data_IF_109074217263
#
_entry.id   IF_109074217263
#
_cell.length_a   1.000
_cell.length_b   1.000
_cell.length_c   1.000
_cell.angle_alpha   90.00
_cell.angle_beta   90.00
_cell.angle_gamma   90.00
#
_symmetry.space_group_name_H-M   'P 1'
#
loop_
_entity.id
_entity.type
_entity.pdbx_description
1 polymer ?
#
# COMPACT_ATOMS: atom_id res chain seq x y z
N UNK A 1 -2.38 26.26 6.55
CA UNK A 1 -2.88 24.90 5.74
C UNK A 1 -1.01 24.13 5.35
N UNK A 2 -1.41 23.18 5.72
CA UNK A 2 0.02 21.97 5.39
C UNK A 2 -0.72 21.28 4.10
N UNK A 3 0.44 21.57 2.90
CA UNK A 3 0.13 20.86 1.89
C UNK A 3 0.47 19.62 1.63
N UNK A 4 0.15 18.27 1.25
CA UNK A 4 0.73 17.25 0.82
C UNK A 4 0.54 16.56 -0.24
N UNK A 5 2.03 16.22 -1.08
CA UNK A 5 1.23 15.50 -2.22
C UNK A 5 0.88 14.62 -2.39
N UNK A 6 -0.04 13.22 -1.70
CA UNK A 6 -0.45 12.31 -1.28
C UNK A 6 -0.99 11.85 -0.03
N UNK A 7 -2.16 11.02 0.34
CA UNK A 7 -2.87 10.71 1.12
C UNK A 7 -1.99 9.44 2.35
N UNK A 8 -1.74 9.37 2.99
CA UNK A 8 -0.99 8.49 3.91
C UNK A 8 0.14 9.07 5.17
N UNK A 9 1.07 8.60 6.10
CA UNK A 9 1.63 8.85 6.61
C UNK A 9 2.72 10.18 6.56
N UNK A 10 2.95 11.19 7.06
CA UNK A 10 4.02 12.52 6.84
C UNK A 10 4.42 13.07 7.92
N UNK A 11 5.58 13.69 8.18
CA UNK A 11 6.02 13.84 9.02
C UNK A 11 6.40 15.55 8.80
N UNK A 12 5.76 16.28 10.02
CA UNK A 12 5.66 17.84 10.31
C UNK A 12 7.48 17.79 10.66
N UNK A 13 7.29 19.84 10.54
CA UNK A 13 8.49 20.13 12.12
C UNK A 13 7.67 20.38 13.37
N UNK A 14 9.22 19.54 13.70
CA UNK A 14 8.83 19.32 15.19
C UNK A 14 8.69 17.43 15.43
N UNK A 15 8.64 17.36 14.79
CA UNK A 15 8.93 15.47 13.94
C UNK A 15 7.48 15.21 14.46
N UNK A 16 6.53 15.81 14.22
CA UNK A 16 4.68 15.58 14.78
C UNK A 16 4.23 14.71 12.96
N UNK A 17 4.41 13.15 13.99
CA UNK A 17 3.77 12.40 12.54
C UNK A 17 2.01 12.55 12.23
N UNK A 18 2.00 13.18 10.75
CA UNK A 18 0.08 12.41 10.50
C UNK A 18 0.10 12.11 9.87
N UNK A 19 -1.16 11.17 10.04
CA UNK A 19 -1.81 10.40 8.75
C UNK A 19 -2.76 10.92 8.51
N UNK A 20 -2.44 10.93 7.27
CA UNK A 20 -3.78 11.88 6.54
C UNK A 20 -4.60 11.05 5.50
N UNK A 21 -5.95 10.98 5.70
CA UNK A 21 -6.86 10.19 5.15
C UNK A 21 -7.76 11.05 4.28
N UNK A 22 -8.74 10.32 3.57
CA UNK A 22 -9.63 10.86 2.78
C UNK A 22 -10.18 12.41 3.35
N UNK A 23 -10.50 12.35 4.38
CA UNK A 23 -11.64 13.14 5.44
C UNK A 23 -11.04 13.49 6.89
N UNK A 24 -9.88 13.09 6.34
CA UNK A 24 -9.84 13.51 8.16
C UNK A 24 -7.83 13.18 8.31
N UNK A 25 -7.63 13.83 9.48
CA UNK A 25 -5.88 13.65 10.01
C UNK A 25 -6.06 13.56 11.23
N UNK A 26 -5.24 11.75 11.11
CA UNK A 26 -4.80 11.75 12.86
C UNK A 26 -3.48 11.50 13.10
N UNK A 27 -3.29 12.00 14.55
CA UNK A 27 -2.20 12.11 14.64
C UNK A 27 -2.24 11.62 16.42
N UNK A 28 -0.81 11.06 16.54
CA UNK A 28 -0.35 10.17 17.72
C UNK A 28 -0.86 10.73 19.37
N UNK A 29 -0.96 12.34 19.52
CA UNK A 29 -1.17 13.07 20.19
C UNK A 29 -2.76 13.17 20.78
N UNK A 30 -3.65 12.47 19.99
CA UNK A 30 -5.22 12.33 20.40
C UNK A 30 -5.74 14.01 20.25
N UNK A 31 -5.35 14.79 20.07
CA UNK A 31 -5.52 16.34 20.18
C UNK A 31 -6.49 16.12 18.65
N UNK A 32 -7.75 17.38 18.60
CA UNK A 32 -8.29 17.81 17.56
C UNK A 32 -7.31 18.98 17.12
N UNK A 33 -6.63 18.80 15.91
CA UNK A 33 -5.84 20.13 15.21
C UNK A 33 -6.35 19.78 14.13
N UNK A 34 -7.30 20.93 13.54
CA UNK A 34 -7.96 21.28 12.50
C UNK A 34 -6.31 21.86 11.65
N UNK A 35 -5.77 20.90 10.60
CA UNK A 35 -5.01 20.97 9.87
C UNK A 35 -6.16 20.77 8.27
N UNK A 36 -6.11 22.40 7.65
CA UNK A 36 -6.25 22.68 6.32
C UNK A 36 -5.47 21.88 5.73
N UNK A 37 -6.25 20.70 5.13
CA UNK A 37 -4.83 19.71 4.14
C UNK A 37 -5.41 19.53 2.96
N UNK A 38 -4.57 20.16 1.98
CA UNK A 38 -4.70 20.01 0.33
C UNK A 38 -3.87 18.49 -0.51
N UNK A 39 -4.47 17.35 -0.18
CA UNK A 39 -4.43 16.52 -1.18
C UNK A 39 -4.21 17.19 -2.82
N UNK A 40 -3.02 17.31 -3.23
CA UNK A 40 -3.51 17.40 -4.83
C UNK A 40 -3.12 16.23 -5.65
N UNK A 41 -4.16 15.54 -5.96
CA UNK A 41 -3.82 14.39 -7.02
C UNK A 41 -3.82 14.84 -8.44
N UNK A 42 -3.05 14.16 -8.50
CA UNK A 42 -2.66 13.82 -10.02
C UNK A 42 -3.71 14.04 -11.29
N UNK A 43 -4.24 15.12 -11.37
CA UNK A 43 -5.04 15.38 -12.23
C UNK A 43 -6.52 14.27 -12.78
N UNK A 44 -7.53 14.80 -12.87
CA UNK A 44 -8.87 14.13 -13.64
C UNK A 44 -9.52 12.87 -13.03
N UNK A 45 -8.82 12.49 -12.52
CA UNK A 45 -9.57 11.39 -11.93
C UNK A 45 -9.53 11.50 -10.40
N UNK A 46 -10.87 10.86 -10.41
CA UNK A 46 -11.44 10.58 -8.67
C UNK A 46 -11.03 9.70 -8.01
N UNK A 47 -10.01 9.72 -8.21
CA UNK A 47 -9.51 8.56 -7.14
C UNK A 47 -9.16 8.89 -5.50
N UNK A 48 -10.10 8.35 -4.64
CA UNK A 48 -10.39 8.24 -3.03
C UNK A 48 -9.05 7.50 -2.67
N UNK A 49 -8.98 8.23 -1.13
CA UNK A 49 -7.43 7.69 -0.28
C UNK A 49 -8.16 5.70 -0.02
N UNK A 50 -7.25 5.06 -0.66
CA UNK A 50 -7.46 3.38 -0.30
C UNK A 50 -7.47 2.88 0.72
N UNK A 51 -7.01 3.63 1.70
CA UNK A 51 -6.71 3.49 3.49
C UNK A 51 -7.53 4.22 4.15
N UNK A 52 -8.08 3.40 5.16
CA UNK A 52 -9.08 3.75 5.99
C UNK A 52 -8.56 3.11 7.66
N UNK A 53 -7.53 3.83 8.23
CA UNK A 53 -6.93 3.39 9.43
C UNK A 53 -7.30 3.88 10.92
N UNK A 54 -7.83 2.90 11.89
CA UNK A 54 -8.50 4.22 12.98
C UNK A 54 -7.27 3.41 14.18
N UNK A 55 -6.59 4.59 14.38
CA UNK A 55 -5.53 4.96 15.52
C UNK A 55 -5.87 4.32 16.63
N UNK A 56 -6.96 4.36 17.08
CA UNK A 56 -7.66 4.16 18.63
C UNK A 56 -7.99 2.94 18.73
N UNK A 57 -8.02 2.26 17.56
CA UNK A 57 -8.62 0.66 17.84
C UNK A 57 -7.21 -0.47 17.66
N UNK A 58 -6.05 0.00 18.23
CA UNK A 58 -4.73 -0.69 18.20
C UNK A 58 -4.84 -2.21 19.21
N UNK A 59 -4.46 -3.38 18.41
CA UNK A 59 -3.78 -4.70 18.79
C UNK A 59 -2.53 -4.96 18.82
N UNK A 60 -1.89 -5.40 20.01
CA UNK A 60 -0.70 -6.03 19.78
C UNK A 60 -0.91 -7.35 19.38
N UNK A 61 -0.83 -7.55 17.91
CA UNK A 61 -0.76 -9.00 17.30
C UNK A 61 0.62 -9.47 17.01
N UNK A 62 1.17 -10.77 17.08
CA UNK A 62 2.05 -11.60 16.17
C UNK A 62 1.70 -11.34 14.69
N UNK A 63 2.12 -10.96 13.76
CA UNK A 63 1.60 -10.94 12.35
C UNK A 63 3.06 -12.65 11.81
N UNK A 64 2.74 -13.62 11.34
CA UNK A 64 3.70 -14.23 10.50
C UNK A 64 5.49 -13.47 9.95
N UNK A 65 6.19 -13.49 10.08
CA UNK A 65 7.73 -12.92 9.32
C UNK A 65 7.77 -13.31 8.45
N UNK A 66 7.26 -13.39 7.01
CA UNK A 66 7.02 -12.92 5.42
C UNK A 66 6.80 -12.20 5.06
N UNK A 67 7.60 -12.17 3.69
CA UNK A 67 8.26 -11.03 3.32
C UNK A 67 7.07 -10.63 2.33
N UNK A 68 5.62 -11.26 1.89
CA UNK A 68 4.48 -10.74 1.67
C UNK A 68 3.67 -10.09 2.62
N UNK A 69 3.70 -10.42 3.62
CA UNK A 69 2.57 -10.24 5.33
C UNK A 69 3.10 -8.81 5.61
N UNK A 70 4.94 -8.40 5.35
CA UNK A 70 5.57 -7.62 5.47
C UNK A 70 5.45 -6.24 4.45
N UNK A 71 4.90 -6.48 3.32
CA UNK A 71 4.81 -5.78 2.23
C UNK A 71 3.45 -5.18 2.20
N UNK A 72 2.41 -5.67 2.85
CA UNK A 72 1.13 -5.21 2.97
C UNK A 72 1.12 -4.26 4.67
N UNK A 73 1.71 -4.35 5.56
CA UNK A 73 1.91 -3.50 7.02
C UNK A 73 1.96 -2.33 5.83
N UNK A 74 1.34 -0.89 6.87
CA UNK A 74 0.54 0.77 6.87
C UNK A 74 1.89 0.92 7.24
N UNK A 75 3.55 0.81 6.49
CA UNK A 75 4.58 1.22 6.86
C UNK A 75 5.14 2.21 5.92
N UNK A 76 5.33 3.36 5.28
CA UNK A 76 6.05 3.73 4.18
C UNK A 76 7.37 2.84 4.21
N UNK A 77 7.40 2.88 2.56
CA UNK A 77 8.41 2.17 1.65
C UNK A 77 10.04 2.95 1.75
N UNK A 78 10.37 2.39 1.91
CA UNK A 78 12.35 2.94 0.99
C UNK A 78 11.92 3.62 -0.44
N UNK A 79 12.97 4.13 -1.07
CA UNK A 79 12.93 5.06 -1.68
C UNK A 79 13.65 4.52 -2.82
N UNK A 80 13.68 3.41 -3.83
CA UNK A 80 14.33 2.56 -4.72
C UNK A 80 14.56 0.96 -4.10
N UNK A 81 13.30 0.78 -3.56
CA UNK A 81 12.77 -0.62 -3.04
C UNK A 81 11.77 -1.06 -4.30
N UNK A 82 12.25 -2.39 -4.30
CA UNK A 82 11.99 -2.91 -5.94
C UNK A 82 10.47 -3.60 -5.56
N UNK A 83 10.03 -3.45 -6.95
CA UNK A 83 8.39 -3.93 -7.13
C UNK A 83 8.05 -5.63 -6.54
N UNK A 84 7.23 -5.97 -6.02
CA UNK A 84 7.51 -7.48 -5.32
C UNK A 84 6.50 -7.99 -6.70
N UNK A 85 6.96 -9.00 -7.21
CA UNK A 85 6.34 -10.12 -7.80
C UNK A 85 5.47 -11.44 -7.17
N UNK A 86 4.52 -11.79 -6.99
CA UNK A 86 3.94 -12.95 -6.71
C UNK A 86 3.28 -13.36 -7.16
N UNK A 87 3.31 -14.85 -7.68
CA UNK A 87 2.37 -15.58 -8.81
C UNK A 87 0.88 -15.47 -8.09
N UNK A 88 0.36 -15.86 -10.09
CA UNK A 88 -0.73 -15.35 -9.91
C UNK A 88 -1.80 -16.27 -9.88
N UNK A 89 -1.52 -17.06 -8.43
CA UNK A 89 -2.57 -18.41 -8.02
C UNK A 89 -3.72 -17.65 -7.47
N UNK A 90 -4.90 -18.65 -6.95
CA UNK A 90 -5.99 -18.48 -6.27
C UNK A 90 -6.04 -18.00 -5.03
N UNK A 91 -4.92 -19.06 -4.23
CA UNK A 91 -4.35 -18.85 -2.76
C UNK A 91 -3.77 -17.48 -2.73
N UNK A 92 -2.64 -17.08 -3.48
CA UNK A 92 -1.92 -16.18 -3.26
C UNK A 92 -2.92 -14.78 -3.29
N UNK A 93 -4.18 -14.73 -4.66
CA UNK A 93 -5.04 -13.91 -4.37
C UNK A 93 -6.05 -13.44 -3.22
N UNK A 94 -6.37 -14.52 -2.85
CA UNK A 94 -7.04 -14.93 -1.18
C UNK A 94 -6.23 -14.40 -0.10
N UNK A 95 -5.22 -14.27 -0.34
CA UNK A 95 -3.96 -14.37 0.94
C UNK A 95 -4.00 -12.49 0.88
N UNK A 96 -3.49 -12.12 -0.58
CA UNK A 96 -3.35 -10.46 -0.89
C UNK A 96 -4.59 -9.77 -0.51
N UNK A 97 -5.87 -10.39 -0.88
CA UNK A 97 -6.83 -9.90 -0.41
C UNK A 97 -7.33 -9.48 0.97
N UNK A 98 -7.17 -10.10 1.94
CA UNK A 98 -7.09 -10.49 3.39
C UNK A 98 -5.91 -9.33 3.88
N UNK A 99 -5.36 -9.43 3.02
CA UNK A 99 -3.50 -8.66 3.83
C UNK A 99 -3.80 -7.13 3.65
N UNK A 100 -4.96 -6.97 2.29
CA UNK A 100 -5.33 -5.58 2.57
C UNK A 100 -6.20 -4.83 3.68
N UNK A 101 -6.97 -5.69 4.62
CA UNK A 101 -7.55 -5.24 5.54
C UNK A 101 -6.44 -4.53 6.66
N UNK A 102 -4.97 -4.66 6.62
CA UNK A 102 -3.97 -3.97 7.36
C UNK A 102 -4.09 -2.82 6.94
N UNK A 103 -4.92 -2.20 5.86
CA UNK A 103 -4.93 -0.70 5.71
C UNK A 103 -6.28 -0.04 5.57
N UNK A 104 -7.44 -1.39 5.62
CA UNK A 104 -8.76 -0.87 5.31
C UNK A 104 -9.79 -1.81 5.33
N UNK A 105 -10.75 -1.59 6.10
CA UNK A 105 -11.54 -3.11 6.26
C UNK A 105 -12.11 -3.14 5.18
N UNK A 106 -12.14 -2.69 3.88
CA UNK A 106 -12.84 -2.97 2.55
C UNK A 106 -12.32 -2.80 1.32
N UNK A 107 -10.93 -2.79 1.03
CA UNK A 107 -10.07 -2.79 0.52
C UNK A 107 -9.44 -3.46 -0.82
N UNK A 108 -10.92 -3.55 -1.39
CA UNK A 108 -10.92 -3.84 -2.89
C UNK A 108 -10.55 -2.84 -4.03
N UNK A 109 -10.34 -1.55 -3.54
CA UNK A 109 -9.86 -0.43 -4.51
C UNK A 109 -8.89 -0.39 -4.69
N UNK A 110 -8.12 -1.51 -3.76
CA UNK A 110 -5.85 -1.64 -4.08
C UNK A 110 -6.33 -3.07 -5.06
N UNK A 111 -6.73 -3.31 -5.67
CA UNK A 111 -5.72 -4.28 -6.80
C UNK A 111 -6.69 -3.82 -8.13
N UNK A 112 -6.10 -3.33 -9.01
CA UNK A 112 -6.40 -3.49 -10.13
C UNK A 112 -5.45 -4.03 -11.44
N UNK A 113 -6.31 -4.70 -12.36
CA UNK A 113 -5.95 -5.69 -13.77
C UNK A 113 -4.97 -4.59 -14.32
N UNK A 114 -3.84 -5.22 -14.81
CA UNK A 114 -2.82 -4.13 -15.59
C UNK A 114 -3.30 -3.82 -17.24
N UNK A 115 -4.27 -4.26 -17.66
CA UNK A 115 -4.94 -3.72 -18.79
C UNK A 115 -5.96 -2.41 -18.37
N UNK A 116 -6.99 -2.78 -17.34
CA UNK A 116 -7.69 -1.90 -16.97
C UNK A 116 -7.09 -0.19 -17.45
N UNK A 117 -6.08 0.23 -16.87
CA UNK A 117 -5.45 1.58 -16.92
C UNK A 117 -4.48 1.54 -18.40
N UNK A 118 -4.32 3.12 -18.57
CA UNK A 118 -3.04 3.66 -18.89
C UNK A 118 -1.80 3.49 -18.14
N UNK A 119 -0.63 3.44 -18.54
CA UNK A 119 0.52 4.02 -17.41
C UNK A 119 0.73 5.75 -16.91
N UNK A 120 -0.18 6.07 -17.11
CA UNK A 120 -0.61 7.49 -16.89
C UNK A 120 -0.98 7.53 -15.24
N UNK A 121 -2.11 6.77 -15.60
CA UNK A 121 -2.95 6.34 -14.65
C UNK A 121 -2.47 5.63 -13.63
N UNK A 122 -1.90 4.18 -14.04
CA UNK A 122 -1.28 3.74 -12.79
C UNK A 122 0.48 5.07 -12.44
N UNK A 123 0.69 5.62 -12.82
CA UNK A 123 1.44 6.86 -12.40
C UNK A 123 1.03 7.31 -11.15
N UNK A 124 -0.31 7.83 -11.25
CA UNK A 124 -1.51 8.27 -10.55
C UNK A 124 -1.78 7.23 -8.92
N UNK A 125 -2.07 6.44 -9.46
CA UNK A 125 -2.16 5.59 -8.51
C UNK A 125 -1.04 5.39 -7.41
N UNK A 126 0.13 5.39 -8.34
CA UNK A 126 1.54 5.17 -7.20
C UNK A 126 1.67 5.89 -6.65
N UNK A 127 1.20 7.30 -6.93
CA UNK A 127 1.47 8.42 -6.27
C UNK A 127 0.26 8.66 -5.45
N UNK A 128 -0.91 7.96 -5.44
CA UNK A 128 -2.08 8.32 -4.41
C UNK A 128 -1.60 8.18 -2.61
N UNK A 129 -1.11 7.57 -2.04
CA UNK A 129 -1.21 7.38 -0.94
C UNK A 129 0.76 6.02 -0.91
N UNK A 130 1.85 6.54 0.50
CA UNK A 130 2.37 6.18 1.01
C UNK A 130 2.27 4.76 1.74
N UNK A 131 0.98 4.15 2.37
CA UNK A 131 0.87 3.41 3.17
C UNK A 131 0.30 2.00 2.57
N UNK A 132 -0.32 1.80 1.83
CA UNK A 132 -1.21 0.48 1.38
C UNK A 132 -0.55 0.56 0.02
N UNK A 133 0.03 -1.06 -0.27
CA UNK A 133 0.49 -1.31 -1.25
C UNK A 133 -0.48 -1.29 -3.07
N UNK A 134 -0.20 -1.00 -3.72
CA UNK A 134 -0.74 -1.19 -5.08
C UNK A 134 -0.68 -2.31 -5.54
N UNK A 135 -1.69 -3.01 -5.48
CA UNK A 135 -1.82 -4.55 -6.42
C UNK A 135 -1.88 -4.64 -7.76
N UNK A 136 -1.15 -5.25 -8.71
CA UNK A 136 -2.03 -5.02 -9.96
C UNK A 136 -0.99 -6.53 -10.40
N UNK A 137 -2.45 -6.88 -11.08
CA UNK A 137 -2.98 -8.57 -11.37
C UNK A 137 -3.30 -8.31 -12.99
N UNK A 138 -2.95 -9.61 -13.88
CA UNK A 138 -3.29 -10.07 -15.00
C UNK A 138 -2.65 -9.92 -16.10
N UNK A 139 -1.43 -10.57 -15.58
CA UNK A 139 -0.06 -10.20 -16.55
C UNK A 139 -0.39 -11.35 -17.96
N UNK A 140 -0.20 -10.73 -19.10
CA UNK A 140 -0.15 -11.10 -20.17
C UNK A 140 1.41 -10.85 -21.04
N UNK A 141 1.88 -11.85 -21.38
CA UNK A 141 3.22 -10.86 -22.23
C UNK A 141 2.82 -10.26 -23.58
N UNK A 142 2.20 -9.75 -23.64
CA UNK A 142 1.73 -8.69 -24.69
C UNK A 142 1.96 -7.39 -23.70
N UNK A 143 1.48 -7.22 -22.72
CA UNK A 143 1.46 -6.18 -21.61
C UNK A 143 2.62 -6.24 -20.92
N UNK A 144 3.86 -6.59 -21.71
CA UNK A 144 5.50 -6.51 -20.94
C UNK A 144 6.00 -5.53 -21.15
N UNK A 145 5.86 -4.39 -22.16
CA UNK A 145 5.77 -2.95 -21.88
C UNK A 145 5.28 -2.06 -21.42
N UNK A 146 3.47 -2.05 -21.05
CA UNK A 146 3.16 -1.74 -20.13
C UNK A 146 3.69 -2.12 -18.03
N UNK A 147 3.92 -2.76 -18.29
CA UNK A 147 5.06 -3.63 -17.34
C UNK A 147 6.18 -3.08 -16.54
N UNK A 148 6.60 -3.03 -17.62
CA UNK A 148 8.25 -2.34 -17.44
C UNK A 148 8.20 -1.06 -17.34
N UNK A 149 7.05 -0.04 -18.01
CA UNK A 149 6.77 1.11 -17.68
C UNK A 149 6.20 1.56 -15.98
N UNK A 150 5.83 0.64 -15.60
CA UNK A 150 4.85 0.40 -14.67
C UNK A 150 6.19 0.04 -13.47
N UNK A 151 7.02 -0.83 -13.23
CA UNK A 151 7.91 -1.29 -12.29
C UNK A 151 9.24 0.22 -12.59
N UNK A 152 9.56 0.58 -13.54
CA UNK A 152 10.40 1.93 -13.53
C UNK A 152 9.51 3.09 -13.11
N UNK A 153 8.11 3.47 -13.14
CA UNK A 153 7.76 4.35 -12.14
C UNK A 153 6.99 4.01 -10.83
N UNK A 154 7.02 2.72 -10.01
CA UNK A 154 7.59 2.27 -8.94
C UNK A 154 8.81 2.40 -7.81
N UNK A 155 9.95 2.59 -8.75
CA UNK A 155 10.81 2.67 -8.23
C UNK A 155 11.00 3.58 -7.45
N UNK A 156 10.47 4.87 -7.82
CA UNK A 156 10.33 6.43 -7.73
C UNK A 156 9.01 6.49 -6.97
N UNK A 157 8.12 5.87 -6.79
CA UNK A 157 6.93 6.57 -6.49
C UNK A 157 6.41 5.91 -4.77
N UNK A 158 5.95 6.97 -3.93
CA UNK A 158 6.07 6.74 -2.58
C UNK A 158 5.19 5.12 -2.17
N UNK A 159 4.43 5.03 -3.15
CA UNK A 159 3.85 3.45 -2.81
C UNK A 159 4.25 2.14 -3.19
N UNK A 160 4.11 1.25 -2.71
CA UNK A 160 4.87 -0.29 -3.01
C UNK A 160 4.05 -0.53 -4.32
N UNK A 161 4.57 -1.22 -4.62
CA UNK A 161 4.27 -2.26 -5.89
C UNK A 161 4.13 -3.39 -5.64
N UNK A 162 2.99 -4.42 -5.89
CA UNK A 162 3.08 -5.54 -5.82
C UNK A 162 2.25 -6.16 -7.15
N UNK A 163 3.07 -6.84 -7.72
CA UNK A 163 2.51 -7.63 -9.08
C UNK A 163 2.30 -8.79 -9.07
N UNK A 164 1.13 -9.23 -9.90
CA UNK A 164 0.70 -10.57 -9.94
C UNK A 164 0.79 -11.13 -11.42
N UNK A 165 1.70 -12.34 -11.82
CA UNK A 165 1.49 -12.57 -12.85
C UNK A 165 1.71 -14.69 -12.75
N UNK A 166 2.05 -15.01 -13.85
CA UNK A 166 2.14 -16.62 -13.92
C UNK A 166 3.96 -16.23 -13.21
N UNK A 167 3.82 -17.70 -13.45
CA UNK A 167 5.67 -18.07 -12.32
C UNK A 167 6.47 -17.94 -13.51
N UNK A 168 6.42 -18.39 -14.84
CA UNK A 168 7.20 -17.86 -15.81
C UNK A 168 7.57 -16.59 -16.48
N UNK A 169 7.13 -16.01 -15.59
CA UNK A 169 7.26 -14.01 -15.92
C UNK A 169 8.36 -13.76 -15.56
N UNK A 170 9.53 -13.66 -16.82
CA UNK A 170 10.60 -13.06 -16.33
C UNK A 170 11.07 -11.64 -16.09
N UNK A 171 11.45 -11.73 -14.95
CA UNK A 171 11.48 -9.90 -14.03
C UNK A 171 12.56 -9.11 -14.49
N UNK A 172 12.38 -8.04 -14.44
CA UNK A 172 13.52 -7.02 -14.78
C UNK A 172 14.35 -6.58 -13.44
N UNK A 173 15.31 -5.85 -13.17
CA UNK A 173 15.96 -5.47 -12.11
C UNK A 173 15.44 -4.88 -10.93
N UNK A 174 14.18 -4.41 -11.55
CA UNK A 174 13.08 -3.29 -10.95
C UNK A 174 12.38 -4.16 -9.94
N UNK A 175 11.96 -5.73 -9.93
CA UNK A 175 10.88 -6.02 -9.52
C UNK A 175 11.92 -7.61 -9.20
N UNK A 176 11.64 -7.92 -7.60
CA UNK A 176 12.05 -8.87 -7.07
C UNK A 176 10.71 -9.95 -6.83
N UNK A 177 11.47 -11.71 -7.06
CA UNK A 177 10.35 -12.80 -6.40
C UNK A 177 10.20 -12.93 -4.97
N UNK A 178 8.80 -13.09 -4.79
CA UNK A 178 8.76 -13.28 -3.06
C UNK A 178 8.01 -14.26 -2.99
N UNK A 179 8.11 -15.42 -2.31
CA UNK A 179 7.52 -16.87 -1.99
C UNK A 179 7.32 -16.01 -0.83
N UNK A 180 5.78 -16.47 -0.28
CA UNK A 180 5.27 -16.61 0.82
C UNK A 180 4.89 -17.95 1.33
N UNK A 181 5.03 -18.24 2.43
CA UNK A 181 4.77 -19.89 3.10
C UNK A 181 3.52 -19.58 3.85
N UNK A 182 3.03 -18.50 4.21
CA UNK A 182 1.64 -17.84 5.35
C UNK A 182 0.66 -18.47 3.94
N UNK A 183 0.23 -19.32 4.34
CA UNK A 183 -1.48 -19.57 4.33
C UNK A 183 -2.20 -18.60 4.64
N UNK A 184 -3.59 -18.67 4.13
CA UNK A 184 -4.70 -17.68 4.20
C UNK A 184 -4.89 -18.09 5.74
N UNK A 185 -5.30 -19.25 6.08
CA UNK A 185 -5.64 -19.92 7.17
C UNK A 185 -5.34 -19.09 8.76
N UNK A 186 -3.87 -18.88 8.49
CA UNK A 186 -2.55 -18.51 9.51
C UNK A 186 -3.08 -16.73 9.95
N UNK A 187 -3.82 -16.06 8.49
CA UNK A 187 -4.36 -14.58 8.93
C UNK A 187 -6.02 -14.18 8.93
N UNK A 188 -6.51 -14.80 8.00
CA UNK A 188 -7.87 -14.65 8.11
C UNK A 188 -8.80 -14.83 9.29
N UNK A 189 -8.07 -14.90 10.59
CA UNK A 189 -9.01 -15.33 12.03
C UNK A 189 -8.36 -14.00 12.66
N UNK A 190 -7.24 -13.40 12.04
CA UNK A 190 -6.72 -11.74 12.88
C UNK A 190 -7.47 -11.10 12.92
N UNK A 191 -7.64 -9.97 13.99
CA UNK A 191 -8.16 -8.62 13.68
C UNK A 191 -6.73 -7.63 13.17
N UNK A 192 -6.58 -7.77 11.96
CA UNK A 192 -5.69 -7.34 10.83
C UNK A 192 -6.09 -5.52 10.60
N UNK A 193 -6.89 -5.21 10.78
CA UNK A 193 -7.15 -3.36 10.71
C UNK A 193 -6.95 -3.32 12.05
N UNK A 194 -7.06 -3.90 13.11
CA UNK A 194 -6.41 -3.32 14.11
C UNK A 194 -4.79 -3.67 14.67
N UNK A 195 -4.41 -4.51 14.15
CA UNK A 195 -2.94 -4.80 14.23
C UNK A 195 -2.18 -3.82 13.18
N UNK A 196 -2.85 -3.68 11.87
CA UNK A 196 -2.13 -2.59 11.15
C UNK A 196 -2.20 -1.26 12.04
N UNK A 197 -2.93 -0.88 12.63
CA UNK A 197 -3.50 -0.02 13.17
C UNK A 197 -1.81 0.17 14.25
N UNK A 198 -1.75 -0.57 14.94
CA UNK A 198 -0.44 -0.88 15.63
C UNK A 198 0.30 -0.41 15.57
N UNK A 199 0.84 -1.21 14.55
CA UNK A 199 1.93 -1.26 13.51
C UNK A 199 2.33 0.28 13.05
N UNK A 200 1.25 0.73 12.84
CA UNK A 200 1.10 2.20 12.09
C UNK A 200 1.79 3.20 13.48
N UNK A 201 0.79 3.04 14.28
CA UNK A 201 0.73 3.79 15.71
C UNK A 201 2.19 3.69 16.28
N UNK A 202 2.95 2.55 16.24
CA UNK A 202 4.10 2.55 16.91
C UNK A 202 5.37 3.26 15.69
N UNK A 203 5.20 2.95 14.19
CA UNK A 203 5.77 3.63 13.80
C UNK A 203 5.58 5.30 13.88
N UNK A 204 5.07 5.28 13.90
CA UNK A 204 4.59 7.39 14.47
C UNK A 204 5.12 7.60 15.65
N UNK A 205 5.18 7.19 16.47
CA UNK A 205 6.27 6.62 17.67
C UNK A 205 8.06 6.81 18.01
N UNK A 206 8.12 6.00 17.12
CA UNK A 206 9.24 5.75 16.43
C UNK A 206 9.92 7.19 15.89
N UNK A 207 11.45 7.72 16.05
CA UNK A 207 12.05 8.10 15.74
C UNK A 207 12.89 7.59 14.59
#
# INVERSE_FOLDING_TARGET
>A
MIQVAHYGLHWIEGDIALLVQQDRVDHILGVQMDFEIKVTPPRRHAFTCPHDIFLDQVLDGALPDDPLVNAFLPIPKVLGEKALFVEDTVANKTLVHELLRLSHPRASAAMAALWMYRSEVFSTLLNLTNLQPLVVFGYRQELQMALSKLLEAAMFSPRRLIFMGPQWTVLRQEAERVHSLVQIEHVAHLPLEQIGAGVLRKRMMKR
#
